data_IF_725407693521
#
_entry.id   IF_725407693521
#
_cell.length_a   1.000
_cell.length_b   1.000
_cell.length_c   1.000
_cell.angle_alpha   90.00
_cell.angle_beta   90.00
_cell.angle_gamma   90.00
#
_symmetry.space_group_name_H-M   'P 1'
#
loop_
_entity.id
_entity.type
_entity.pdbx_description
1 polymer ?
#
# COMPACT_ATOMS: atom_id res chain seq x y z
N UNK A 1 73.18 -12.69 -66.83
CA UNK A 1 71.66 -12.53 -66.79
C UNK A 1 72.14 -11.42 -65.45
N UNK A 2 72.02 -9.57 -65.11
CA UNK A 2 72.56 -9.18 -64.00
C UNK A 2 71.02 -9.36 -63.23
N UNK A 3 71.13 -9.61 -61.92
CA UNK A 3 70.25 -9.10 -60.85
C UNK A 3 70.49 -7.50 -60.56
N UNK A 4 68.83 -7.06 -60.12
CA UNK A 4 68.81 -5.86 -60.01
C UNK A 4 68.98 -5.60 -58.32
N UNK A 5 69.38 -4.58 -57.69
CA UNK A 5 69.66 -4.42 -56.36
C UNK A 5 68.20 -4.40 -55.56
N UNK A 6 67.83 -4.89 -54.69
CA UNK A 6 66.91 -4.57 -53.63
C UNK A 6 66.73 -3.03 -53.17
N UNK A 7 65.51 -2.81 -53.71
CA UNK A 7 64.74 -1.31 -53.25
C UNK A 7 64.81 -1.16 -51.77
N UNK A 8 65.54 0.26 -51.60
CA UNK A 8 65.26 0.16 -49.47
C UNK A 8 63.59 1.53 -49.44
N UNK A 9 63.31 0.73 -48.81
CA UNK A 9 61.73 1.67 -47.91
C UNK A 9 62.44 2.26 -47.03
N UNK A 10 62.12 3.21 -46.42
CA UNK A 10 62.26 3.62 -45.37
C UNK A 10 60.92 4.04 -44.36
N UNK A 11 61.35 3.46 -43.06
CA UNK A 11 59.95 3.51 -42.18
C UNK A 11 59.47 4.61 -41.94
N UNK A 12 57.87 3.90 -41.74
CA UNK A 12 56.99 5.37 -42.00
C UNK A 12 56.99 6.07 -40.64
N UNK A 13 56.81 7.54 -40.70
CA UNK A 13 57.20 8.47 -39.79
C UNK A 13 56.83 8.14 -38.51
N UNK A 14 57.20 8.52 -37.35
CA UNK A 14 55.95 8.50 -36.18
C UNK A 14 54.83 9.29 -35.80
N UNK A 15 53.91 9.03 -35.63
CA UNK A 15 52.75 9.62 -35.18
C UNK A 15 52.82 10.01 -33.95
N UNK A 16 52.13 11.37 -34.11
CA UNK A 16 52.24 12.32 -33.02
C UNK A 16 51.58 11.29 -31.87
N UNK A 17 52.02 11.37 -30.74
CA UNK A 17 51.07 11.13 -29.47
C UNK A 17 50.17 12.08 -29.21
N UNK A 18 48.75 11.30 -29.15
CA UNK A 18 47.79 12.28 -28.69
C UNK A 18 47.80 12.82 -27.77
N UNK A 19 47.92 14.52 -27.19
CA UNK A 19 47.83 14.76 -25.85
C UNK A 19 46.49 13.80 -25.16
N UNK A 20 46.66 14.13 -23.77
CA UNK A 20 46.32 13.71 -22.75
C UNK A 20 45.36 14.65 -22.49
N UNK A 21 43.88 14.33 -22.53
CA UNK A 21 42.61 14.99 -22.08
C UNK A 21 43.05 16.01 -20.96
N UNK A 22 42.95 17.02 -20.77
CA UNK A 22 42.55 17.60 -20.10
C UNK A 22 41.66 17.69 -18.99
N UNK A 23 41.98 17.89 -17.61
CA UNK A 23 40.89 16.96 -16.78
C UNK A 23 39.74 17.54 -17.15
N UNK A 24 38.76 16.08 -16.48
CA UNK A 24 37.69 16.70 -16.72
C UNK A 24 37.20 17.55 -15.40
N UNK A 25 36.57 18.36 -15.19
CA UNK A 25 36.21 18.96 -13.32
C UNK A 25 35.54 17.52 -12.68
N UNK A 26 36.48 17.29 -11.28
CA UNK A 26 36.04 16.49 -10.65
C UNK A 26 34.33 16.37 -10.30
N UNK A 27 33.55 15.22 -10.82
CA UNK A 27 32.30 14.56 -11.28
C UNK A 27 31.24 15.28 -9.95
N UNK A 28 30.88 15.73 -9.52
CA UNK A 28 29.78 15.94 -8.32
C UNK A 28 30.03 14.32 -7.71
N UNK A 29 29.84 14.57 -6.28
CA UNK A 29 30.18 12.80 -5.67
C UNK A 29 28.86 12.67 -5.72
N UNK A 30 28.76 11.56 -6.08
CA UNK A 30 26.90 10.49 -6.24
C UNK A 30 26.36 11.06 -4.89
N UNK A 31 25.24 11.12 -5.20
CA UNK A 31 24.66 11.69 -3.87
C UNK A 31 24.96 10.45 -2.77
N UNK A 32 25.27 10.59 -1.01
CA UNK A 32 24.91 9.91 -0.77
C UNK A 32 24.37 8.69 -0.35
N UNK A 33 24.49 7.75 -0.67
CA UNK A 33 23.57 6.61 -0.10
C UNK A 33 22.75 6.93 0.76
N UNK A 34 21.12 6.71 0.63
CA UNK A 34 20.47 6.53 1.95
C UNK A 34 20.48 5.70 3.04
N UNK A 35 21.08 6.23 4.02
CA UNK A 35 21.03 5.15 5.28
C UNK A 35 19.82 4.62 5.35
N UNK A 36 19.32 3.67 5.14
CA UNK A 36 18.29 3.22 5.73
C UNK A 36 18.00 3.24 7.15
N UNK A 37 18.77 2.64 7.80
CA UNK A 37 18.78 2.99 9.12
C UNK A 37 18.81 4.17 9.77
N UNK A 38 19.20 5.61 9.56
CA UNK A 38 19.03 6.29 9.87
C UNK A 38 17.78 7.54 9.41
N UNK A 39 17.37 7.20 8.12
CA UNK A 39 15.69 7.05 7.85
C UNK A 39 14.94 6.96 8.49
N UNK A 40 14.92 5.62 9.35
CA UNK A 40 14.05 4.76 10.21
C UNK A 40 14.13 5.43 11.67
N UNK A 41 15.20 5.92 12.06
CA UNK A 41 15.50 6.36 13.11
C UNK A 41 14.58 8.12 13.25
N UNK A 42 14.71 8.90 11.68
CA UNK A 42 14.35 9.91 11.80
C UNK A 42 12.77 10.11 11.87
N UNK A 43 12.34 8.76 10.98
CA UNK A 43 10.76 8.74 10.90
C UNK A 43 10.34 8.27 12.45
N UNK A 44 10.92 7.38 13.42
CA UNK A 44 10.31 6.91 14.40
C UNK A 44 10.46 8.68 15.49
N UNK A 45 11.74 9.67 14.99
CA UNK A 45 11.34 10.98 16.03
C UNK A 45 9.79 11.42 15.48
N UNK A 46 10.56 12.14 14.29
CA UNK A 46 8.82 12.63 13.23
C UNK A 46 7.36 12.09 14.04
N UNK A 47 7.35 11.08 13.90
CA UNK A 47 6.29 10.18 14.48
C UNK A 47 5.97 10.69 15.87
N UNK A 48 6.83 10.29 16.29
CA UNK A 48 7.06 11.03 18.07
C UNK A 48 6.15 12.44 18.16
N UNK A 49 6.65 13.11 17.59
CA UNK A 49 6.79 14.68 17.49
C UNK A 49 5.30 14.78 16.46
N UNK A 50 4.51 14.02 15.94
CA UNK A 50 3.52 14.48 15.68
C UNK A 50 3.21 14.82 14.25
N UNK A 51 4.72 14.88 13.68
CA UNK A 51 5.34 15.50 12.52
C UNK A 51 4.99 14.50 11.07
N UNK A 52 3.73 13.79 11.15
CA UNK A 52 3.28 13.18 10.36
C UNK A 52 3.81 13.03 8.72
N UNK A 53 3.06 14.09 8.56
CA UNK A 53 3.67 14.70 6.39
C UNK A 53 4.97 14.89 6.27
N UNK A 54 5.93 14.92 7.27
CA UNK A 54 7.44 15.16 7.53
C UNK A 54 7.80 13.97 7.27
N UNK A 55 7.10 13.15 7.80
CA UNK A 55 7.70 11.57 8.01
C UNK A 55 7.42 10.51 6.67
N UNK A 56 6.03 11.13 5.82
CA UNK A 56 6.08 11.07 4.77
C UNK A 56 6.90 10.93 3.92
N UNK A 57 7.35 12.38 3.62
CA UNK A 57 8.52 12.70 2.90
C UNK A 57 9.82 12.02 3.04
N UNK A 58 10.65 11.62 4.37
CA UNK A 58 11.24 10.91 4.57
C UNK A 58 11.43 9.80 3.78
N UNK A 59 9.80 8.63 4.36
CA UNK A 59 10.06 7.49 3.71
C UNK A 59 9.66 7.08 2.38
N UNK A 60 8.82 8.49 1.56
CA UNK A 60 8.29 8.71 0.06
C UNK A 60 10.35 8.75 -0.82
N UNK A 61 10.68 8.92 -0.10
CA UNK A 61 12.64 9.91 -0.73
C UNK A 61 13.48 8.18 -0.44
N UNK A 62 13.63 7.74 1.06
CA UNK A 62 13.66 6.38 1.23
C UNK A 62 13.32 5.17 0.47
N UNK A 63 12.10 4.99 0.39
CA UNK A 63 12.00 3.63 -0.47
C UNK A 63 12.37 3.57 -1.81
N UNK A 64 12.34 4.14 -2.59
CA UNK A 64 12.94 3.76 -3.72
C UNK A 64 14.49 3.52 -3.95
N UNK A 65 14.98 4.83 -3.19
CA UNK A 65 16.59 4.23 -2.87
C UNK A 65 17.08 3.01 -2.74
N UNK A 66 16.06 2.51 -1.28
CA UNK A 66 16.17 1.33 -0.60
C UNK A 66 15.73 -0.05 -1.85
N UNK A 67 15.05 0.57 -2.79
CA UNK A 67 14.61 -0.48 -3.78
C UNK A 67 15.62 -1.01 -4.68
N UNK A 68 16.25 0.05 -5.12
CA UNK A 68 17.27 0.24 -5.97
C UNK A 68 18.57 -0.65 -5.36
N UNK A 69 18.87 -0.47 -4.13
CA UNK A 69 19.83 -1.02 -4.06
C UNK A 69 19.88 -2.65 -3.31
N UNK A 70 18.49 -2.69 -2.68
CA UNK A 70 18.01 -3.93 -2.09
C UNK A 70 17.58 -4.57 -3.10
N UNK A 71 16.61 -4.59 -3.97
CA UNK A 71 15.34 -4.75 -4.63
C UNK A 71 14.16 -4.61 -4.02
N UNK A 72 13.24 -4.65 -4.87
CA UNK A 72 11.88 -4.40 -4.71
C UNK A 72 11.26 -5.42 -3.78
N UNK A 73 11.74 -6.21 -3.64
CA UNK A 73 11.28 -7.78 -2.98
C UNK A 73 11.90 -7.82 -1.71
N UNK A 74 12.61 -7.03 -1.48
CA UNK A 74 13.61 -7.80 -0.39
C UNK A 74 13.13 -6.96 1.03
N UNK A 75 12.92 -8.00 1.95
CA UNK A 75 12.67 -7.70 3.30
C UNK A 75 12.92 -6.13 3.76
N UNK A 76 13.83 -5.43 3.46
CA UNK A 76 13.94 -4.23 3.77
C UNK A 76 12.66 -3.54 3.12
N UNK A 77 13.10 -3.54 1.97
CA UNK A 77 12.17 -2.66 1.15
C UNK A 77 10.43 -2.64 1.21
N UNK A 78 9.88 -4.49 2.17
CA UNK A 78 9.21 -4.38 2.39
C UNK A 78 8.62 -3.95 3.41
N UNK A 79 9.13 -3.33 4.34
CA UNK A 79 9.19 -3.11 6.17
C UNK A 79 9.03 -2.18 5.83
N UNK A 80 9.83 -0.74 4.66
CA UNK A 80 9.69 0.45 4.91
C UNK A 80 8.34 0.68 3.94
N UNK A 81 8.06 -0.14 3.16
CA UNK A 81 6.94 -0.17 2.12
C UNK A 81 5.41 0.00 2.91
N UNK A 82 5.55 -1.38 3.69
CA UNK A 82 4.32 -1.17 5.08
C UNK A 82 4.20 -0.04 5.57
N UNK A 83 5.49 0.50 6.38
CA UNK A 83 5.52 1.62 7.15
C UNK A 83 5.09 2.97 6.70
N UNK A 84 5.34 3.00 4.90
CA UNK A 84 4.77 4.17 4.27
C UNK A 84 3.32 4.02 3.64
N UNK A 85 2.97 3.20 3.53
CA UNK A 85 1.72 3.08 3.36
C UNK A 85 0.56 3.28 4.56
N UNK A 86 1.33 2.52 5.61
CA UNK A 86 0.11 3.43 7.10
C UNK A 86 0.80 4.41 7.55
N UNK A 87 1.86 5.55 7.36
CA UNK A 87 2.32 6.63 7.53
C UNK A 87 1.22 7.48 6.80
N UNK A 88 1.24 6.97 5.00
CA UNK A 88 0.49 7.95 3.97
C UNK A 88 -0.98 7.72 4.93
N UNK A 89 -1.69 6.60 5.23
CA UNK A 89 -3.19 6.56 5.50
C UNK A 89 -2.87 7.82 6.39
N UNK A 90 -2.70 7.46 8.10
CA UNK A 90 -2.42 8.52 9.25
C UNK A 90 -2.38 9.99 8.70
N UNK A 91 -1.93 10.29 7.79
CA UNK A 91 -1.51 11.49 7.11
C UNK A 91 -3.23 12.12 6.13
N UNK A 92 -3.38 10.88 6.02
CA UNK A 92 -5.32 11.00 5.05
C UNK A 92 -5.08 11.08 3.47
N UNK A 93 -3.69 10.94 3.39
CA UNK A 93 -3.23 10.46 1.76
C UNK A 93 -3.69 9.42 1.28
N UNK A 94 -4.68 9.03 1.32
CA UNK A 94 -5.47 8.06 1.26
C UNK A 94 -5.19 7.18 -0.62
N UNK A 95 -4.85 8.87 -1.39
CA UNK A 95 -4.80 8.42 -2.73
C UNK A 95 -3.56 7.65 -2.77
N UNK A 96 -2.46 8.18 -2.04
CA UNK A 96 -1.01 7.68 -2.51
C UNK A 96 -0.61 6.59 -1.53
N UNK A 97 -1.23 5.90 -0.90
CA UNK A 97 -1.69 4.56 0.27
C UNK A 97 -2.29 3.65 -0.85
N UNK A 98 -3.33 4.00 -1.66
CA UNK A 98 -3.85 2.68 -2.02
C UNK A 98 -2.93 1.80 -3.25
N UNK A 99 -2.29 2.56 -4.30
CA UNK A 99 -1.38 1.19 -4.81
C UNK A 99 -0.23 1.00 -3.82
N UNK A 100 -0.07 1.58 -2.44
CA UNK A 100 1.31 0.74 -1.94
C UNK A 100 0.75 -0.11 -1.22
N UNK A 101 -0.38 -0.09 -0.50
CA UNK A 101 -0.93 -1.44 0.00
C UNK A 101 -1.64 -2.44 -1.14
N UNK A 102 -2.06 -1.87 -1.97
CA UNK A 102 -2.11 -3.14 -3.31
C UNK A 102 -1.12 -3.66 -3.96
N UNK A 103 0.04 -3.15 -4.04
CA UNK A 103 1.34 -3.69 -3.86
C UNK A 103 1.57 -4.69 -2.74
N UNK A 104 1.36 -4.52 -1.91
CA UNK A 104 1.91 -5.76 -0.89
C UNK A 104 1.07 -6.55 -0.46
N UNK A 105 -0.26 -6.36 -0.33
CA UNK A 105 -1.65 -7.29 -0.79
C UNK A 105 -0.96 -8.64 -1.62
N UNK A 106 -0.74 -7.90 -2.49
CA UNK A 106 -0.24 -8.70 -3.99
C UNK A 106 0.87 -9.55 -3.90
N UNK A 107 1.85 -9.26 -3.46
CA UNK A 107 2.99 -9.61 -2.98
C UNK A 107 3.31 -10.58 -2.06
N UNK A 108 2.52 -10.43 -0.96
CA UNK A 108 2.07 -11.31 0.18
C UNK A 108 1.02 -12.37 -0.23
N UNK A 109 0.25 -12.46 -0.75
CA UNK A 109 -0.59 -13.32 -1.42
C UNK A 109 0.38 -14.12 -2.16
N UNK A 110 0.73 -13.48 -3.02
CA UNK A 110 1.96 -14.61 -4.14
C UNK A 110 2.99 -15.54 -3.05
N UNK A 111 2.96 -14.80 -1.79
CA UNK A 111 4.31 -16.09 -1.11
C UNK A 111 3.28 -16.60 -0.24
N UNK A 112 2.57 -15.94 0.62
CA UNK A 112 1.51 -17.09 1.48
C UNK A 112 0.25 -17.15 1.18
N UNK A 113 -0.38 -16.77 0.19
CA UNK A 113 -1.74 -17.39 -0.68
C UNK A 113 -2.47 -16.12 0.02
N UNK A 114 -3.78 -15.94 -0.80
CA UNK A 114 -4.91 -15.00 -0.98
C UNK A 114 -5.96 -15.05 0.36
N UNK A 115 -5.50 -16.32 1.20
CA UNK A 115 -6.36 -16.24 2.72
C UNK A 115 -5.24 -15.61 3.73
N UNK A 116 -4.01 -15.49 3.21
CA UNK A 116 -3.08 -14.92 4.25
C UNK A 116 -3.58 -13.67 5.29
N UNK A 117 -3.92 -13.95 6.28
CA UNK A 117 -4.34 -12.75 7.42
C UNK A 117 -3.34 -11.11 7.04
N UNK A 118 -1.90 -11.19 6.55
CA UNK A 118 -1.55 -10.03 6.42
C UNK A 118 -2.03 -9.34 4.89
N UNK A 119 -2.12 -10.33 4.26
CA UNK A 119 -2.60 -9.49 3.00
C UNK A 119 -3.88 -9.90 2.58
N UNK A 120 -4.68 -10.18 3.77
CA UNK A 120 -6.06 -9.55 3.52
C UNK A 120 -6.25 -8.57 4.40
N UNK A 121 -5.19 -7.85 5.32
CA UNK A 121 -5.16 -6.71 6.02
C UNK A 121 -5.02 -5.54 5.62
N UNK A 122 -4.15 -5.74 4.49
CA UNK A 122 -3.53 -4.90 3.40
C UNK A 122 -4.64 -4.97 2.34
N UNK A 123 -5.62 -5.64 1.99
CA UNK A 123 -7.28 -5.17 1.39
C UNK A 123 -7.53 -4.47 1.95
N UNK A 124 -7.98 -5.08 3.04
CA UNK A 124 -9.09 -4.49 4.02
C UNK A 124 -8.71 -2.80 4.08
N UNK A 125 -7.33 -2.50 4.36
CA UNK A 125 -6.96 -1.08 4.62
C UNK A 125 -7.08 -0.30 2.98
N UNK A 126 -6.90 -0.85 1.82
CA UNK A 126 -6.86 -0.58 0.37
C UNK A 126 -8.74 -0.28 0.61
N UNK A 127 -9.08 -1.08 1.08
CA UNK A 127 -11.34 -0.86 0.90
C UNK A 127 -10.98 0.74 1.67
N UNK A 128 -10.74 0.60 2.97
CA UNK A 128 -10.40 1.75 3.78
C UNK A 128 -10.56 2.90 3.09
N UNK A 129 -9.21 2.98 2.36
CA UNK A 129 -8.52 4.06 1.32
C UNK A 129 -9.80 4.80 0.41
N UNK A 130 -10.36 3.43 -0.67
CA UNK A 130 -11.12 3.48 -0.89
C UNK A 130 -12.35 4.60 -1.00
N UNK A 131 -13.08 3.50 0.48
CA UNK A 131 -13.96 4.47 0.97
C UNK A 131 -13.48 6.37 1.39
N UNK A 132 -12.71 6.40 1.94
CA UNK A 132 -12.17 7.94 2.00
C UNK A 132 -12.20 8.61 0.89
N UNK A 133 -11.33 8.06 0.09
CA UNK A 133 -11.74 8.44 -1.27
C UNK A 133 -13.16 8.85 -2.24
N UNK A 134 -14.29 8.29 -1.65
CA UNK A 134 -15.82 8.44 -2.14
C UNK A 134 -16.04 7.59 -3.12
N UNK A 135 -15.19 7.00 -3.37
CA UNK A 135 -14.97 5.41 -4.35
C UNK A 135 -16.02 4.42 -4.06
N UNK A 136 -17.00 4.84 -3.59
CA UNK A 136 -18.22 4.06 -2.87
C UNK A 136 -18.54 2.33 -3.53
N UNK A 137 -18.43 2.03 -4.71
CA UNK A 137 -18.59 1.17 -5.66
C UNK A 137 -17.37 0.35 -6.13
N UNK A 138 -16.13 0.69 -5.68
CA UNK A 138 -14.92 0.19 -5.46
C UNK A 138 -14.55 -0.43 -4.34
N UNK A 139 -14.92 0.41 -3.39
CA UNK A 139 -14.60 -0.53 -2.28
C UNK A 139 -15.51 -1.23 -1.50
N UNK A 140 -16.74 -1.01 -2.06
CA UNK A 140 -18.31 -2.50 -2.09
C UNK A 140 -17.10 -3.58 -2.68
N UNK A 141 -17.03 -3.62 -3.97
CA UNK A 141 -16.34 -4.79 -4.73
C UNK A 141 -15.28 -5.30 -3.38
N UNK A 142 -14.33 -4.29 -2.86
CA UNK A 142 -13.12 -4.53 -1.94
C UNK A 142 -13.64 -5.89 -1.38
N UNK A 143 -14.63 -5.16 -0.54
CA UNK A 143 -14.93 -5.78 0.98
C UNK A 143 -15.73 -6.92 0.93
N UNK A 144 -16.72 -7.10 -0.43
CA UNK A 144 -17.28 -8.12 -1.01
C UNK A 144 -16.27 -9.14 -1.08
N UNK A 145 -15.06 -9.47 -1.72
CA UNK A 145 -14.14 -10.23 -2.05
C UNK A 145 -13.48 -10.35 -1.13
N UNK A 146 -13.21 -9.96 0.49
CA UNK A 146 -12.25 -10.15 1.35
C UNK A 146 -13.50 -10.61 2.62
N UNK A 147 -14.79 -10.44 2.79
CA UNK A 147 -15.77 -10.88 3.96
C UNK A 147 -15.63 -12.44 3.87
N UNK A 148 -15.56 -13.26 2.86
CA UNK A 148 -15.83 -14.92 2.79
C UNK A 148 -14.66 -15.13 3.40
N UNK A 149 -13.45 -14.35 3.64
CA UNK A 149 -12.21 -15.14 4.03
C UNK A 149 -12.34 -14.81 5.25
N UNK A 150 -13.18 -14.14 6.30
CA UNK A 150 -13.03 -13.90 7.70
C UNK A 150 -14.19 -14.63 8.22
N UNK A 151 -15.61 -14.83 7.51
CA UNK A 151 -16.46 -15.44 7.80
C UNK A 151 -16.33 -17.25 7.58
N UNK A 152 -15.15 -17.69 7.11
CA UNK A 152 -15.02 -19.17 6.97
C UNK A 152 -14.59 -19.32 8.65
N UNK A 153 -15.16 -20.17 9.58
CA UNK A 153 -15.27 -20.50 11.14
C UNK A 153 -13.71 -21.44 11.14
N UNK A 154 -13.23 -22.09 10.21
CA UNK A 154 -12.31 -22.55 9.38
C UNK A 154 -10.89 -21.92 9.26
N UNK A 155 -10.63 -21.10 8.48
CA UNK A 155 -10.09 -20.20 7.85
C UNK A 155 -8.82 -19.96 8.68
N UNK A 156 -7.50 -19.07 8.49
CA UNK A 156 -7.01 -18.93 9.11
C UNK A 156 -6.66 -17.31 10.00
N UNK A 157 -7.87 -17.03 9.82
CA UNK A 157 -8.41 -15.89 10.49
C UNK A 157 -9.67 -16.06 10.75
N UNK A 158 -10.24 -16.97 11.02
CA UNK A 158 -11.47 -17.21 12.05
C UNK A 158 -11.32 -16.76 13.43
N UNK A 159 -10.39 -16.32 13.78
CA UNK A 159 -10.73 -15.68 15.45
C UNK A 159 -10.49 -14.57 15.39
N UNK A 160 -11.31 -13.65 14.68
CA UNK A 160 -11.36 -12.55 14.71
C UNK A 160 -13.12 -12.40 13.85
N UNK A 161 -13.93 -12.53 14.72
CA UNK A 161 -15.38 -12.50 14.57
C UNK A 161 -16.16 -10.88 14.65
N UNK A 162 -15.15 -10.27 15.01
CA UNK A 162 -15.35 -8.48 15.31
C UNK A 162 -15.14 -7.90 13.57
N UNK A 163 -14.18 -8.23 13.21
CA UNK A 163 -13.74 -7.88 11.69
C UNK A 163 -14.48 -8.49 10.75
N UNK A 164 -15.63 -9.75 10.43
CA UNK A 164 -16.35 -9.79 9.77
C UNK A 164 -17.66 -8.91 9.68
N UNK A 165 -18.14 -8.89 11.08
CA UNK A 165 -18.95 -7.63 11.79
C UNK A 165 -18.83 -6.59 11.09
N UNK A 166 -17.41 -5.77 11.10
CA UNK A 166 -17.60 -4.61 10.95
C UNK A 166 -17.57 -4.57 9.23
N UNK A 167 -16.60 -5.60 8.57
CA UNK A 167 -16.92 -5.72 7.14
C UNK A 167 -18.28 -5.40 6.72
N UNK A 168 -19.13 -6.31 7.23
CA UNK A 168 -20.50 -6.30 6.98
C UNK A 168 -21.49 -5.09 7.32
N UNK A 169 -20.89 -4.45 7.90
CA UNK A 169 -21.63 -2.89 8.06
C UNK A 169 -20.97 -2.01 7.15
N UNK A 170 -19.65 -1.83 6.65
CA UNK A 170 -19.26 -0.98 5.81
C UNK A 170 -19.98 -1.72 4.24
N UNK A 171 -20.18 -2.34 4.02
CA UNK A 171 -20.76 -3.20 3.00
C UNK A 171 -22.46 -2.13 3.11
N UNK A 172 -23.20 -2.87 4.17
CA UNK A 172 -24.23 -2.33 4.60
C UNK A 172 -24.91 -0.63 4.19
N UNK A 173 -23.57 0.16 4.65
CA UNK A 173 -23.28 1.58 4.22
C UNK A 173 -23.04 2.01 3.03
N UNK A 174 -22.46 1.06 2.67
CA UNK A 174 -21.92 1.57 0.67
C UNK A 174 -22.96 1.22 0.08
N UNK A 175 -23.94 0.37 0.15
CA UNK A 175 -24.59 -0.03 -0.71
C UNK A 175 -25.78 1.25 -0.04
N UNK A 176 -25.86 1.64 0.97
CA UNK A 176 -26.78 2.88 0.90
C UNK A 176 -26.16 3.88 0.08
N UNK A 177 -25.11 4.09 -0.06
CA UNK A 177 -24.38 4.93 -0.60
C UNK A 177 -24.37 5.13 -1.94
N UNK A 178 -24.32 3.74 -2.94
CA UNK A 178 -24.58 4.06 -4.33
C UNK A 178 -25.70 3.52 -4.33
N UNK A 179 -26.82 3.99 -3.59
CA UNK A 179 -28.20 3.79 -3.96
C UNK A 179 -29.04 2.50 -3.72
N UNK A 180 -28.30 1.85 -3.67
CA UNK A 180 -29.21 0.54 -3.14
C UNK A 180 -29.48 -0.03 -1.74
N UNK A 181 -30.52 0.99 -1.99
CA UNK A 181 -31.21 1.16 -0.34
C UNK A 181 -32.37 -0.23 -0.26
N UNK A 182 -32.43 -1.03 -0.98
CA UNK A 182 -33.13 -2.35 -0.49
C UNK A 182 -32.29 -3.65 -0.15
N UNK A 183 -30.82 -4.08 -0.64
CA UNK A 183 -29.65 -4.40 -0.22
C UNK A 183 -29.28 -3.82 0.94
N UNK A 184 -28.61 -2.68 1.16
CA UNK A 184 -28.27 -1.85 1.94
C UNK A 184 -29.04 -2.46 3.11
N UNK A 185 -30.58 -1.99 3.39
CA UNK A 185 -30.95 -1.82 4.40
C UNK A 185 -31.60 -3.29 5.33
N UNK A 186 -31.50 -4.62 3.99
CA UNK A 186 -31.31 -6.24 4.54
C UNK A 186 -30.54 -6.13 4.97
N UNK A 187 -28.69 -5.94 4.27
CA UNK A 187 -27.67 -6.48 5.01
C UNK A 187 -27.38 -5.85 6.40
N UNK A 188 -27.93 -4.56 6.97
CA UNK A 188 -27.93 -3.65 7.94
C UNK A 188 -28.63 -4.17 8.91
N UNK A 189 -30.40 -5.44 8.53
CA UNK A 189 -31.24 -5.98 9.17
C UNK A 189 -30.86 -7.34 9.93
N UNK A 190 -29.80 -7.79 9.07
CA UNK A 190 -29.01 -9.25 9.21
C UNK A 190 -27.96 -8.73 10.09
N UNK A 191 -27.29 -8.22 9.90
CA UNK A 191 -26.36 -7.69 10.67
C UNK A 191 -26.68 -7.34 12.23
N UNK A 192 -27.78 -6.69 12.22
CA UNK A 192 -28.33 -6.05 13.36
C UNK A 192 -28.71 -7.21 14.31
N UNK A 193 -28.99 -8.32 13.38
CA UNK A 193 -29.71 -9.61 14.41
C UNK A 193 -28.70 -10.26 15.35
N UNK A 194 -27.54 -10.49 14.15
CA UNK A 194 -26.01 -11.52 14.65
C UNK A 194 -25.36 -10.67 15.63
N UNK A 195 -25.47 -9.31 15.22
CA UNK A 195 -24.94 -8.30 16.69
C UNK A 195 -25.12 -8.16 17.58
N UNK A 196 -26.51 -8.48 17.81
CA UNK A 196 -27.03 -8.83 19.42
C UNK A 196 -26.98 -9.91 19.25
N UNK A 197 -26.97 -11.16 18.83
CA UNK A 197 -26.71 -12.17 19.56
C UNK A 197 -25.07 -12.33 19.57
N UNK A 198 -24.43 -11.95 19.36
CA UNK A 198 -22.79 -11.94 19.56
C UNK A 198 -22.56 -10.93 20.96
N UNK A 199 -23.13 -9.66 20.60
CA UNK A 199 -22.85 -8.60 21.68
C UNK A 199 -23.58 -8.34 22.63
N UNK A 200 -25.01 -8.69 22.61
CA UNK A 200 -26.05 -7.97 23.18
C UNK A 200 -26.66 -6.68 22.40
N UNK A 201 -27.83 -6.88 23.25
CA UNK A 201 -28.64 -5.41 22.87
C UNK A 201 -27.82 -4.38 22.90
N UNK A 202 -27.41 -3.65 24.12
CA UNK A 202 -26.97 -2.56 24.49
C UNK A 202 -25.47 -2.45 24.19
N UNK A 203 -25.14 -3.21 23.54
CA UNK A 203 -23.48 -3.34 22.67
C UNK A 203 -23.68 -1.83 21.35
N UNK A 204 -22.52 -0.95 21.72
CA UNK A 204 -22.69 0.07 20.56
C UNK A 204 -22.72 -0.36 19.27
N UNK A 205 -22.85 -1.46 18.61
CA UNK A 205 -22.59 -1.84 17.36
C UNK A 205 -24.57 -1.39 17.09
N UNK A 206 -25.09 -2.54 17.28
CA UNK A 206 -26.45 -2.87 17.56
C UNK A 206 -27.47 -1.42 17.78
N UNK A 207 -26.83 -0.68 18.91
CA UNK A 207 -27.01 1.10 19.05
C UNK A 207 -27.29 1.41 17.93
N UNK A 208 -26.71 1.52 17.26
CA UNK A 208 -25.74 2.43 16.26
C UNK A 208 -26.90 1.50 14.80
N UNK A 209 -26.54 0.54 14.41
CA UNK A 209 -27.46 -0.22 13.32
C UNK A 209 -28.93 0.18 13.90
N UNK A 210 -29.35 0.46 15.32
CA UNK A 210 -30.86 0.70 15.49
C UNK A 210 -31.15 1.95 14.45
N UNK A 211 -29.95 2.96 15.37
CA UNK A 211 -30.05 4.34 14.79
C UNK A 211 -30.36 4.57 13.30
N UNK A 212 -29.22 4.19 12.82
CA UNK A 212 -29.30 3.88 10.91
C UNK A 212 -30.80 3.61 10.25
N UNK A 213 -31.16 2.30 11.03
CA UNK A 213 -32.27 1.36 9.92
C UNK A 213 -33.48 2.55 10.32
N UNK A 214 -33.63 3.42 11.58
CA UNK A 214 -35.07 4.72 12.19
C UNK A 214 -34.43 5.46 10.88
N UNK A 215 -33.32 6.14 10.74
CA UNK A 215 -33.09 7.16 10.44
C UNK A 215 -33.87 7.29 8.84
N UNK A 216 -33.40 6.13 8.28
CA UNK A 216 -33.83 5.28 6.51
C UNK A 216 -35.84 5.33 6.28
N UNK A 217 -36.03 4.68 7.43
CA UNK A 217 -37.53 4.74 7.70
C UNK A 217 -38.11 6.73 7.46
N UNK A 218 -37.88 7.33 8.10
CA UNK A 218 -38.18 8.47 8.13
C UNK A 218 -37.90 9.45 6.56
N UNK A 219 -36.69 9.09 5.99
CA UNK A 219 -36.57 9.60 4.64
C UNK A 219 -37.35 8.77 3.87
N UNK A 220 -37.92 8.32 3.65
CA UNK A 220 -39.20 7.46 3.01
C UNK A 220 -40.88 7.23 3.23
N UNK A 221 -40.81 8.38 4.19
CA UNK A 221 -41.92 8.52 4.64
C UNK A 221 -42.45 10.03 4.88
N UNK A 222 -41.36 10.81 4.27
CA UNK A 222 -41.96 12.78 3.90
C UNK A 222 -41.90 12.44 2.46
#
# INVERSE_FOLDING_TARGET
>A
SLGAPPSFTPPPATAPIPARPAHLPAGTPPPARPDVARAVDEVKKLLGEGRITQAVDVLGATLPAAAAEHGEHSPVVRILRKQYAATLMDDGQYRRALPELRRLAEDRAAEAGPADAQALQFRYDAAQCLEQLGEAGAALVEYRAILPYYENAYGPISSDPGRALDIRHRIGQLLLAVGDHTAGRAQLQALLYDAERTYGPHHPLPIDLRRLLSHQRDVRGG
#
